data_IF_793543399576
#
_entry.id   IF_793543399576
#
_cell.length_a   1.000
_cell.length_b   1.000
_cell.length_c   1.000
_cell.angle_alpha   90.00
_cell.angle_beta   90.00
_cell.angle_gamma   90.00
#
_symmetry.space_group_name_H-M   'P 1'
#
loop_
_entity.id
_entity.type
_entity.pdbx_description
1 polymer ?
#
# COMPACT_ATOMS: atom_id res chain seq x y z
N UNK A 1 -10.68 14.43 -6.22
CA UNK A 1 -10.26 12.84 -5.94
C UNK A 1 -8.62 12.76 -5.97
N UNK A 2 -8.12 11.67 -4.68
CA UNK A 2 -6.47 11.53 -5.21
C UNK A 2 -6.33 10.03 -5.44
N UNK A 3 -5.34 9.57 -5.83
CA UNK A 3 -5.10 8.14 -5.72
C UNK A 3 -3.96 8.30 -4.73
N UNK A 4 -3.81 6.95 -4.19
CA UNK A 4 -3.44 6.58 -2.65
C UNK A 4 -3.39 5.01 -3.10
N UNK A 5 -1.71 4.49 -2.78
CA UNK A 5 -1.29 3.44 -2.78
C UNK A 5 -1.91 2.47 -1.64
N UNK A 6 -2.30 0.80 -1.57
CA UNK A 6 -2.98 0.33 -0.84
C UNK A 6 -2.28 -0.84 -0.45
N UNK A 7 -0.84 -0.83 -0.81
CA UNK A 7 0.17 -1.91 -0.84
C UNK A 7 0.15 -2.69 1.28
N UNK A 8 0.12 -1.51 1.92
CA UNK A 8 -0.12 -2.17 3.34
C UNK A 8 -1.56 -2.90 3.49
N UNK A 9 -2.79 -2.39 2.98
CA UNK A 9 -4.10 -2.78 3.11
C UNK A 9 -4.28 -4.54 2.66
N UNK A 10 -3.36 -4.50 1.65
CA UNK A 10 -3.10 -6.03 0.56
C UNK A 10 -2.25 -6.92 1.11
N UNK A 11 -1.36 -6.10 1.50
CA UNK A 11 -0.66 -7.22 1.99
C UNK A 11 -1.16 -7.86 3.59
N UNK A 12 -2.00 -6.97 4.16
CA UNK A 12 -2.42 -7.31 5.37
C UNK A 12 -4.15 -8.54 5.04
N UNK A 13 -4.88 -7.80 3.70
CA UNK A 13 -5.63 -8.54 3.24
C UNK A 13 -5.21 -10.50 2.41
N UNK A 14 -4.54 -10.24 2.49
CA UNK A 14 -3.13 -11.32 1.97
C UNK A 14 -3.34 -12.72 2.97
N UNK A 15 -3.52 -11.76 4.18
CA UNK A 15 -2.77 -12.55 5.64
C UNK A 15 -1.26 -12.83 5.41
N UNK A 16 -0.57 -12.19 4.70
CA UNK A 16 1.09 -12.59 4.79
C UNK A 16 2.03 -11.51 5.06
N UNK A 17 3.25 -11.60 5.37
CA UNK A 17 4.06 -11.10 5.83
C UNK A 17 4.63 -9.65 4.73
N UNK A 18 5.38 -8.75 4.78
CA UNK A 18 5.98 -8.28 4.22
C UNK A 18 7.46 -8.81 3.55
N UNK A 19 7.71 -9.33 4.54
CA UNK A 19 9.01 -10.35 3.97
C UNK A 19 8.11 -11.49 3.14
N UNK A 20 7.46 -12.21 3.21
CA UNK A 20 6.29 -13.14 2.00
C UNK A 20 6.24 -12.43 0.96
N UNK A 21 5.69 -11.05 0.95
CA UNK A 21 5.17 -10.54 -0.09
C UNK A 21 6.66 -10.12 -0.82
N UNK A 22 7.99 -9.81 -0.02
CA UNK A 22 9.11 -9.61 -1.10
C UNK A 22 9.71 -10.58 -1.55
N UNK A 23 9.70 -11.71 -1.19
CA UNK A 23 10.09 -13.09 -1.51
C UNK A 23 9.23 -13.32 -2.85
N UNK A 24 7.95 -13.75 -2.70
CA UNK A 24 6.54 -13.40 -4.06
C UNK A 24 6.80 -12.51 -5.35
N UNK A 25 7.07 -11.41 -4.57
CA UNK A 25 7.75 -10.23 -5.65
C UNK A 25 8.81 -10.56 -6.22
N UNK A 26 10.00 -10.74 -5.81
CA UNK A 26 11.20 -10.12 -5.94
C UNK A 26 11.59 -8.45 -5.57
N UNK A 27 10.66 -8.41 -5.01
CA UNK A 27 10.97 -6.87 -4.58
C UNK A 27 11.81 -6.76 -3.43
N UNK A 28 13.16 -5.41 -3.00
CA UNK A 28 13.65 -5.52 -2.16
C UNK A 28 12.91 -5.19 -0.55
N UNK A 29 12.92 -5.14 0.34
CA UNK A 29 12.73 -4.83 1.27
C UNK A 29 12.57 -3.54 2.03
N UNK A 30 13.27 -2.68 1.54
CA UNK A 30 13.54 -1.00 1.69
C UNK A 30 11.89 -0.76 0.48
N UNK A 31 11.91 -1.00 -0.83
CA UNK A 31 10.64 -0.64 -1.58
C UNK A 31 9.47 -0.96 -1.35
N UNK A 32 9.56 -2.06 -0.55
CA UNK A 32 8.01 -2.65 0.26
C UNK A 32 7.91 -1.76 1.43
N UNK A 33 9.02 -1.07 2.45
CA UNK A 33 8.41 -0.07 3.41
C UNK A 33 8.00 0.82 3.10
N UNK A 34 8.73 1.59 2.04
CA UNK A 34 8.50 2.55 1.30
C UNK A 34 7.17 2.65 0.73
N UNK A 35 6.48 1.73 0.05
CA UNK A 35 5.12 1.49 -0.74
C UNK A 35 4.26 1.38 0.39
N UNK A 36 4.65 0.75 1.36
CA UNK A 36 3.78 0.61 2.75
C UNK A 36 3.22 1.41 3.16
N UNK A 37 4.53 2.47 3.63
CA UNK A 37 4.21 3.27 4.90
C UNK A 37 3.82 4.32 4.35
N UNK A 38 4.04 4.65 3.03
CA UNK A 38 3.67 6.25 2.43
C UNK A 38 2.41 5.64 1.32
N UNK A 39 1.09 6.16 1.75
CA UNK A 39 0.07 5.86 0.48
C UNK A 39 0.32 6.94 -0.63
N UNK A 40 1.06 7.84 -0.90
CA UNK A 40 1.66 8.37 -1.90
C UNK A 40 2.44 8.30 -2.52
N UNK A 41 3.15 7.48 -2.38
CA UNK A 41 3.93 6.37 -3.19
C UNK A 41 3.88 5.54 -3.66
N UNK A 42 3.70 5.94 -5.09
CA UNK A 42 3.62 4.45 -6.08
C UNK A 42 4.28 3.63 -6.38
N UNK A 43 3.99 2.11 -6.61
CA UNK A 43 4.80 1.05 -7.19
C UNK A 43 5.02 1.83 -8.77
N UNK A 44 6.11 1.47 -9.32
CA UNK A 44 6.19 1.68 -10.80
C UNK A 44 5.94 0.80 -11.85
N UNK A 45 5.44 0.89 -12.78
CA UNK A 45 4.69 0.18 -13.63
C UNK A 45 4.87 -1.72 -13.58
N UNK A 46 6.61 -1.34 -13.51
CA UNK A 46 6.73 -2.96 -13.46
C UNK A 46 6.76 -3.66 -12.04
N UNK A 47 6.57 -2.82 -11.11
CA UNK A 47 6.15 -3.67 -10.00
C UNK A 47 4.47 -3.68 -9.55
N UNK A 48 3.87 -2.64 -10.67
CA UNK A 48 2.80 -3.31 -10.61
C UNK A 48 2.11 -4.63 -11.29
N UNK A 49 2.92 -4.47 -12.29
CA UNK A 49 2.16 -5.80 -13.08
C UNK A 49 3.42 -7.25 -12.74
N UNK A 50 4.34 -6.96 -11.77
CA UNK A 50 4.68 -7.76 -10.83
C UNK A 50 3.99 -8.71 -10.01
N UNK A 51 2.91 -7.65 -9.17
CA UNK A 51 2.17 -7.80 -8.05
C UNK A 51 0.85 -8.52 -8.50
N UNK A 52 0.32 -7.88 -9.90
CA UNK A 52 -0.73 -8.57 -10.76
C UNK A 52 -0.57 -10.09 -10.95
N UNK A 53 0.68 -10.29 -11.75
CA UNK A 53 1.30 -11.50 -12.40
C UNK A 53 1.03 -12.57 -11.18
N UNK A 54 1.84 -12.03 -9.85
CA UNK A 54 2.46 -12.77 -8.89
C UNK A 54 0.56 -13.49 -8.20
N UNK A 55 -0.54 -12.73 -8.31
CA UNK A 55 -1.45 -12.71 -7.70
C UNK A 55 -2.36 -13.00 -7.94
N UNK A 56 -2.45 -13.55 -9.72
CA UNK A 56 -3.54 -13.17 -10.90
C UNK A 56 -4.44 -14.14 -9.81
N UNK A 57 -4.15 -15.25 -9.91
CA UNK A 57 -5.20 -16.51 -9.31
C UNK A 57 -5.77 -16.37 -8.42
N UNK A 58 -5.76 -15.40 -7.41
CA UNK A 58 -6.43 -15.12 -6.25
C UNK A 58 -7.28 -14.12 -6.97
N UNK A 59 -7.82 -13.49 -7.72
CA UNK A 59 -8.60 -12.87 -8.42
C UNK A 59 -8.31 -11.40 -7.93
N UNK A 60 -7.30 -11.01 -7.90
CA UNK A 60 -6.68 -9.83 -7.71
C UNK A 60 -7.19 -8.45 -8.86
N UNK A 61 -7.19 -7.44 -8.44
CA UNK A 61 -7.43 -6.41 -9.45
C UNK A 61 -6.16 -4.75 -9.24
N UNK A 62 -6.22 -3.75 -9.87
CA UNK A 62 -5.89 -2.77 -10.28
C UNK A 62 -6.70 -2.03 -8.62
N UNK A 63 -7.80 -2.01 -8.16
CA UNK A 63 -8.66 -1.47 -7.20
C UNK A 63 -8.25 -2.04 -5.88
N UNK A 64 -7.40 -3.23 -6.19
CA UNK A 64 -6.79 -3.80 -4.49
C UNK A 64 -6.01 -3.55 -4.34
N UNK A 65 -4.91 -2.20 -5.62
CA UNK A 65 -3.47 -2.03 -5.19
C UNK A 65 -3.42 -0.29 -5.04
N UNK A 66 -4.62 -0.18 -5.50
CA UNK A 66 -4.68 1.24 -5.44
C UNK A 66 -6.29 1.51 -5.15
N UNK A 67 -6.35 2.92 -4.75
CA UNK A 67 -7.70 3.71 -4.36
C UNK A 67 -7.99 5.38 -4.74
N UNK A 68 -8.91 5.13 -4.95
CA UNK A 68 -9.25 6.83 -5.53
C UNK A 68 -10.12 7.18 -4.13
N UNK A 69 -9.41 8.07 -2.92
CA UNK A 69 -9.56 8.65 -1.97
C UNK A 69 -10.44 10.47 -2.37
N UNK A 70 -11.59 10.51 -1.73
CA UNK A 70 -12.06 12.05 -1.59
C UNK A 70 -11.25 12.91 -1.18
N UNK A 71 -11.28 13.88 -1.86
CA UNK A 71 -10.42 15.30 -0.99
C UNK A 71 -10.80 15.11 0.62
N UNK A 72 -11.71 15.70 0.69
CA UNK A 72 -12.61 16.12 1.71
C UNK A 72 -11.95 14.73 3.36
N UNK A 73 -11.67 13.41 2.27
CA UNK A 73 -11.77 12.10 3.66
C UNK A 73 -10.07 13.00 4.06
N UNK A 74 -9.13 13.21 3.59
CA UNK A 74 -7.88 13.31 3.40
C UNK A 74 -7.35 14.68 4.85
N UNK A 75 -8.57 15.58 4.83
CA UNK A 75 -8.32 16.50 5.84
C UNK A 75 -8.63 16.00 7.62
N UNK A 76 -9.64 15.15 7.53
CA UNK A 76 -9.67 14.50 8.45
C UNK A 76 -8.58 13.59 9.46
N UNK A 77 -8.05 12.80 8.79
CA UNK A 77 -6.84 11.90 8.89
C UNK A 77 -5.56 12.76 9.34
N UNK A 78 -5.33 13.62 8.82
CA UNK A 78 -4.07 14.32 9.69
C UNK A 78 -4.41 14.80 11.06
N UNK A 79 -5.73 15.15 11.19
CA UNK A 79 -5.57 15.81 12.42
C UNK A 79 -5.30 14.95 13.96
N UNK A 80 -5.60 13.63 13.51
CA UNK A 80 -5.32 12.31 14.85
C UNK A 80 -3.52 12.32 15.47
N UNK A 81 -2.64 12.83 14.76
CA UNK A 81 -1.34 12.48 15.33
C UNK A 81 -0.89 13.65 16.04
N UNK A 82 -1.52 14.32 16.75
CA UNK A 82 -0.77 15.85 17.40
C UNK A 82 -1.16 15.79 18.90
N UNK A 83 -0.39 15.69 19.60
CA UNK A 83 -0.39 15.72 21.26
C UNK A 83 -1.19 14.46 21.76
N UNK A 84 -0.09 13.88 22.36
CA UNK A 84 0.45 14.04 23.86
C UNK A 84 1.60 13.72 24.24
N UNK A 85 2.60 15.20 24.64
CA UNK A 85 3.84 15.03 24.84
C UNK A 85 3.62 15.44 26.55
N UNK A 86 4.40 14.87 27.39
CA UNK A 86 4.82 14.90 28.44
C UNK A 86 3.72 15.45 30.16
N UNK A 87 3.62 15.00 31.10
CA UNK A 87 3.88 15.00 32.28
C UNK A 87 4.38 14.21 33.24
#
# INVERSE_FOLDING_TARGET
>A
MVMKNKIDSFIKRLGITPYRFAKDTGLSMNNIYLLKNDPSQFPSARVFDLILERYKDQGIGVNDIVEWVPIIAIATSQKRGGRNGRR
#
